data_IF_551144806689
#
_entry.id   IF_551144806689
#
_cell.length_a   1.000
_cell.length_b   1.000
_cell.length_c   1.000
_cell.angle_alpha   90.00
_cell.angle_beta   90.00
_cell.angle_gamma   90.00
#
_symmetry.space_group_name_H-M   'P 1'
#
loop_
_entity.id
_entity.type
_entity.pdbx_description
1 polymer ?
#
# COMPACT_ATOMS: atom_id res chain seq x y z
N UNK A 1 17.63 4.91 11.56
CA UNK A 1 16.25 4.86 12.41
C UNK A 1 15.34 4.31 12.50
N UNK A 2 13.96 4.29 13.17
CA UNK A 2 13.55 3.47 12.81
C UNK A 2 11.60 4.12 12.39
N UNK A 3 10.62 3.71 11.05
CA UNK A 3 9.54 4.55 11.03
C UNK A 3 8.26 4.02 11.69
N UNK A 4 7.91 4.24 12.34
CA UNK A 4 6.24 3.60 13.19
C UNK A 4 5.19 4.29 12.81
N UNK A 5 4.36 3.53 12.60
CA UNK A 5 2.64 4.11 12.31
C UNK A 5 1.95 3.04 13.34
N UNK A 6 1.21 4.32 13.88
CA UNK A 6 0.48 3.96 14.58
C UNK A 6 -1.38 3.40 14.06
N UNK A 7 -1.91 2.18 14.02
CA UNK A 7 -3.43 2.05 13.67
C UNK A 7 -4.00 0.99 14.70
N UNK A 8 -5.14 1.81 15.02
CA UNK A 8 -6.43 1.27 15.45
C UNK A 8 -7.20 0.08 14.81
N UNK A 9 -6.85 0.07 13.40
CA UNK A 9 -7.46 -1.14 12.63
C UNK A 9 -6.41 -2.50 12.90
N UNK A 10 -6.95 -3.26 11.64
CA UNK A 10 -5.97 -4.22 11.06
C UNK A 10 -4.89 -3.33 10.83
N UNK A 11 -3.68 -3.95 11.09
CA UNK A 11 -1.76 -3.90 10.09
C UNK A 11 -1.87 -4.51 9.24
N UNK A 12 -1.17 -3.96 7.84
CA UNK A 12 -0.69 -4.82 6.90
C UNK A 12 0.09 -6.13 7.15
N UNK A 13 -0.17 -7.08 6.77
CA UNK A 13 0.58 -8.07 6.22
C UNK A 13 1.85 -7.84 5.38
N UNK A 14 3.01 -8.44 5.84
CA UNK A 14 3.82 -8.39 5.11
C UNK A 14 4.09 -8.17 3.24
N UNK A 15 3.20 -9.56 3.19
CA UNK A 15 2.87 -9.44 1.48
C UNK A 15 2.46 -8.33 1.19
N UNK A 16 1.02 -7.40 2.12
CA UNK A 16 0.54 -6.53 1.49
C UNK A 16 1.70 -5.29 1.18
N UNK A 17 2.66 -4.79 1.69
CA UNK A 17 3.71 -4.02 2.19
C UNK A 17 4.34 -4.87 0.86
N UNK A 18 4.98 -5.30 0.72
CA UNK A 18 6.13 -5.83 -0.36
C UNK A 18 5.43 -5.82 -1.91
N UNK A 19 3.81 -5.85 -1.60
CA UNK A 19 3.34 -5.83 -3.09
C UNK A 19 3.21 -4.15 -3.50
N UNK A 20 3.21 -3.84 -2.20
CA UNK A 20 2.96 -2.18 -2.85
C UNK A 20 1.11 -1.86 -1.90
N UNK A 21 0.67 -3.11 -2.10
CA UNK A 21 -1.00 -2.78 -1.68
C UNK A 21 -0.86 -1.56 -0.35
N UNK A 22 0.23 -1.77 0.60
CA UNK A 22 0.34 -0.44 1.94
C UNK A 22 1.41 0.04 2.16
N UNK A 23 1.64 0.86 0.62
CA UNK A 23 2.91 1.39 0.30
C UNK A 23 3.06 2.76 1.34
N UNK A 24 2.49 3.09 2.75
CA UNK A 24 2.61 3.92 3.39
C UNK A 24 3.86 3.78 3.58
N UNK A 25 4.38 2.99 5.12
CA UNK A 25 5.90 2.79 5.90
C UNK A 25 6.76 2.93 4.83
N UNK A 26 6.74 2.23 3.94
CA UNK A 26 8.05 2.10 2.98
C UNK A 26 8.18 3.63 2.09
N UNK A 27 7.32 3.96 1.85
CA UNK A 27 7.25 5.75 1.22
C UNK A 27 8.30 6.53 2.54
N UNK A 28 7.75 6.43 3.61
CA UNK A 28 8.11 7.36 4.43
C UNK A 28 9.38 7.10 4.87
N UNK A 29 9.98 5.84 4.79
CA UNK A 29 11.55 5.35 4.40
C UNK A 29 12.13 6.00 3.61
N UNK A 30 11.12 5.93 2.14
CA UNK A 30 12.06 6.37 1.01
C UNK A 30 12.37 7.91 1.16
N UNK A 31 11.78 8.42 1.52
CA UNK A 31 11.28 10.14 2.32
C UNK A 31 12.36 10.66 3.17
N UNK A 32 12.94 9.66 4.29
CA UNK A 32 13.79 10.20 5.73
C UNK A 32 15.21 9.44 4.49
N UNK A 33 15.17 8.67 3.57
CA UNK A 33 16.75 8.13 2.94
C UNK A 33 16.57 9.53 1.91
N UNK A 34 15.98 10.81 1.78
CA UNK A 34 16.17 11.56 0.64
C UNK A 34 16.12 12.82 1.05
N UNK A 35 16.12 12.57 2.96
CA UNK A 35 16.05 13.91 3.31
C UNK A 35 14.74 15.18 3.88
N UNK A 36 13.58 14.01 3.14
CA UNK A 36 12.64 14.88 3.12
C UNK A 36 11.48 15.03 4.37
N UNK A 37 12.74 15.46 5.93
CA UNK A 37 12.21 15.36 6.79
C UNK A 37 13.31 16.69 7.21
N UNK A 38 12.77 17.81 7.52
CA UNK A 38 12.93 18.77 8.21
C UNK A 38 14.08 18.64 9.58
N UNK A 39 14.78 19.30 9.35
CA UNK A 39 16.16 18.89 10.36
C UNK A 39 16.74 17.73 10.95
N UNK A 40 16.46 16.60 10.02
CA UNK A 40 17.09 15.50 9.99
C UNK A 40 18.06 14.90 8.95
N UNK A 41 18.08 15.66 7.91
CA UNK A 41 19.01 15.12 6.99
C UNK A 41 18.50 13.88 5.89
N UNK A 42 19.48 13.24 5.58
CA UNK A 42 19.48 11.73 4.73
C UNK A 42 19.32 10.58 5.57
N UNK A 43 18.87 10.08 6.59
CA UNK A 43 18.48 8.99 6.98
C UNK A 43 18.22 7.37 6.62
N UNK A 44 19.00 6.47 7.30
CA UNK A 44 18.55 5.32 6.98
C UNK A 44 17.98 4.60 7.84
N UNK A 45 16.57 3.75 7.19
CA UNK A 45 15.63 3.47 7.78
C UNK A 45 16.22 1.74 8.08
N UNK A 46 16.25 1.49 9.59
CA UNK A 46 16.53 0.07 10.07
C UNK A 46 15.20 -1.12 9.98
N UNK A 47 14.10 -0.38 10.42
CA UNK A 47 12.96 -0.86 10.96
C UNK A 47 11.83 -0.18 10.08
N UNK A 48 10.53 -0.64 9.88
CA UNK A 48 9.06 -0.36 9.67
C UNK A 48 8.64 -1.12 11.18
N UNK A 49 7.59 -0.90 11.71
CA UNK A 49 6.93 -1.07 12.75
C UNK A 49 5.66 -0.88 12.70
N UNK A 50 4.61 -1.21 12.56
CA UNK A 50 2.99 -0.61 12.80
C UNK A 50 2.66 -1.07 14.33
N UNK A 51 2.52 -0.19 15.02
CA UNK A 51 1.48 -0.71 16.52
C UNK A 51 0.29 -0.59 16.19
N UNK A 52 -0.62 -1.60 16.52
CA UNK A 52 -1.37 -1.91 16.56
C UNK A 52 -2.49 -1.62 17.95
N UNK A 53 -2.88 -0.35 17.93
CA UNK A 53 -4.03 -0.33 18.98
C UNK A 53 -5.16 -0.69 19.31
N UNK A 54 -4.98 -0.88 20.22
CA UNK A 54 -6.73 -2.18 20.47
C UNK A 54 -7.61 -1.90 21.49
N UNK A 55 -7.11 -0.68 22.06
CA UNK A 55 -7.95 -0.37 22.93
C UNK A 55 -8.48 -1.16 23.88
N UNK A 56 -7.94 -2.61 24.15
CA UNK A 56 -8.20 -3.67 24.99
C UNK A 56 -6.81 -4.02 25.67
N UNK A 57 -6.93 -5.13 26.41
CA UNK A 57 -5.66 -5.66 27.08
C UNK A 57 -5.22 -6.92 26.04
N UNK A 58 -3.81 -6.35 25.36
CA UNK A 58 -2.86 -5.93 25.51
C UNK A 58 -3.44 -4.39 25.18
N UNK A 59 -3.40 -3.08 25.31
CA UNK A 59 -3.18 -1.65 24.74
C UNK A 59 -3.18 -1.73 23.26
N UNK A 60 -1.99 -1.81 23.44
CA UNK A 60 -1.57 -2.31 21.78
C UNK A 60 -0.42 -2.86 21.63
N UNK A 61 0.12 -3.75 20.43
CA UNK A 61 0.82 -4.40 19.52
C UNK A 61 1.88 -4.08 18.88
N UNK A 62 3.13 -4.71 19.21
CA UNK A 62 4.85 -4.12 18.12
C UNK A 62 4.35 -4.77 17.06
N UNK A 63 3.94 -4.45 15.75
CA UNK A 63 4.46 -5.73 14.79
C UNK A 63 5.18 -4.96 13.67
N UNK A 64 6.40 -5.64 13.86
CA UNK A 64 7.78 -5.28 12.61
C UNK A 64 6.81 -5.84 11.20
N UNK A 65 7.74 -4.99 10.39
CA UNK A 65 7.59 -5.58 8.95
C UNK A 65 8.51 -6.71 8.99
N UNK A 66 8.06 -8.04 8.88
CA UNK A 66 8.96 -8.91 8.64
C UNK A 66 8.67 -9.56 6.94
N UNK A 67 10.46 -10.08 6.92
CA UNK A 67 10.32 -10.85 5.27
C UNK A 67 11.99 -10.74 5.37
N UNK A 68 12.04 -11.36 3.70
CA UNK A 68 12.82 -11.79 2.96
C UNK A 68 13.82 -9.91 2.81
N UNK A 69 13.48 -9.32 2.39
CA UNK A 69 13.19 -7.72 2.14
C UNK A 69 13.89 -6.49 3.03
N UNK A 70 14.82 -6.03 3.53
CA UNK A 70 15.01 -4.72 4.27
C UNK A 70 14.17 -3.51 4.43
N UNK A 71 14.00 -3.04 5.01
CA UNK A 71 13.67 -1.46 4.91
C UNK A 71 14.00 -0.52 4.22
N UNK A 72 15.29 -0.43 3.67
CA UNK A 72 15.56 0.01 2.56
C UNK A 72 15.32 -0.25 1.16
N UNK A 73 15.22 -1.88 1.12
CA UNK A 73 14.68 -2.36 -0.31
C UNK A 73 13.35 -2.04 -0.29
N UNK A 74 12.47 -2.15 0.37
CA UNK A 74 10.99 -1.70 0.23
C UNK A 74 10.73 -0.53 0.06
N UNK A 75 11.54 0.42 0.85
CA UNK A 75 12.16 1.97 0.51
C UNK A 75 11.98 2.21 -1.04
N UNK A 76 13.21 1.40 -1.56
CA UNK A 76 13.37 1.62 -3.04
C UNK A 76 12.42 0.87 -4.00
N UNK A 77 11.78 0.27 -3.40
CA UNK A 77 10.87 -0.56 -4.30
C UNK A 77 9.46 0.47 -4.40
N UNK A 78 9.22 0.69 -3.51
CA UNK A 78 7.93 1.92 -2.89
C UNK A 78 7.95 2.95 -3.97
N UNK A 79 9.69 3.50 -4.07
CA UNK A 79 9.49 5.14 -4.48
C UNK A 79 9.78 4.50 -6.37
N UNK A 80 10.16 3.73 -6.41
CA UNK A 80 10.37 3.09 -7.91
C UNK A 80 8.64 2.80 -8.48
N UNK A 81 8.08 2.32 -7.94
CA UNK A 81 6.53 1.72 -8.15
C UNK A 81 5.67 3.49 -8.20
N UNK A 82 5.83 4.36 -6.97
CA UNK A 82 5.37 5.03 -7.33
C UNK A 82 5.56 6.35 -8.72
N UNK A 83 6.94 6.70 -9.15
CA UNK A 83 7.48 6.91 -9.80
C UNK A 83 6.77 6.82 -11.37
N UNK A 84 7.22 5.12 -11.28
CA UNK A 84 6.01 4.06 -13.17
C UNK A 84 4.73 4.15 -12.80
N UNK A 85 4.00 4.52 -11.82
CA UNK A 85 2.65 4.72 -11.61
C UNK A 85 2.67 6.54 -12.03
N UNK A 86 2.77 7.57 -11.58
CA UNK A 86 3.20 9.04 -11.87
C UNK A 86 3.32 8.80 -13.52
N UNK A 87 4.54 8.43 -13.92
CA UNK A 87 4.81 8.11 -15.09
C UNK A 87 3.61 7.77 -15.95
N UNK A 88 3.03 6.61 -15.45
CA UNK A 88 1.88 6.02 -16.60
C UNK A 88 0.87 7.24 -16.75
N UNK A 89 0.67 7.71 -15.40
CA UNK A 89 -0.61 8.73 -15.46
C UNK A 89 -0.26 9.97 -16.55
N UNK A 90 0.59 10.43 -16.31
CA UNK A 90 1.28 11.43 -17.05
C UNK A 90 0.97 11.67 -18.50
N UNK A 91 0.97 10.23 -19.30
CA UNK A 91 0.11 9.69 -19.97
C UNK A 91 -1.02 10.38 -20.59
N UNK A 92 -1.39 11.49 -21.37
CA UNK A 92 -3.00 12.02 -21.81
C UNK A 92 -3.66 10.74 -21.75
N UNK A 93 -3.50 9.53 -22.89
CA UNK A 93 -3.82 8.47 -23.46
C UNK A 93 -4.08 7.41 -21.94
N UNK A 94 -3.57 7.58 -20.67
CA UNK A 94 -3.77 6.71 -19.96
C UNK A 94 -5.33 6.92 -19.20
N UNK A 95 -6.28 6.03 -19.40
CA UNK A 95 -7.62 6.22 -18.71
C UNK A 95 -7.60 5.89 -17.37
N UNK A 96 -8.45 6.88 -16.44
CA UNK A 96 -8.46 5.86 -15.10
C UNK A 96 -9.87 5.26 -15.37
N UNK A 97 -9.18 3.92 -15.01
CA UNK A 97 -10.24 2.84 -14.71
C UNK A 97 -10.89 2.57 -13.46
N UNK A 98 -12.13 2.60 -13.52
CA UNK A 98 -13.30 2.76 -13.01
C UNK A 98 -12.92 1.53 -11.44
N UNK A 99 -11.66 0.29 -12.18
CA UNK A 99 -11.87 -0.64 -11.82
C UNK A 99 -10.35 -1.39 -11.90
N UNK A 100 -9.20 -0.88 -11.48
CA UNK A 100 -7.84 -1.29 -11.75
C UNK A 100 -7.20 -2.02 -11.36
N UNK A 101 -8.42 -3.13 -10.07
CA UNK A 101 -7.67 -4.19 -9.68
C UNK A 101 -9.05 -4.74 -8.83
N UNK A 102 -9.71 -5.53 -10.35
CA UNK A 102 -11.23 -6.25 -10.24
C UNK A 102 -11.01 -7.57 -9.07
N UNK A 103 -10.23 -8.39 -9.46
CA UNK A 103 -10.08 -9.74 -8.00
C UNK A 103 -9.90 -9.26 -6.64
N UNK A 104 -9.77 -7.43 -6.51
CA UNK A 104 -9.19 -7.62 -4.84
C UNK A 104 -10.55 -6.12 -4.16
N UNK A 105 -11.75 -6.04 -5.23
CA UNK A 105 -12.64 -5.71 -5.03
C UNK A 105 -13.59 -6.68 -4.39
N UNK A 106 -14.01 -6.79 -3.15
CA UNK A 106 -14.94 -7.76 -2.90
C UNK A 106 -16.56 -6.97 -3.05
N UNK A 107 -16.78 -6.24 -3.36
CA UNK A 107 -17.71 -5.22 -3.13
C UNK A 107 -18.39 -4.62 -4.69
N UNK A 108 -19.26 -3.85 -4.78
CA UNK A 108 -19.48 -2.52 -5.74
C UNK A 108 -18.82 -1.32 -5.33
N UNK A 109 -18.23 -1.08 -6.39
CA UNK A 109 -17.86 0.37 -6.73
C UNK A 109 -18.62 1.42 -6.98
N UNK A 110 -18.19 2.91 -6.18
CA UNK A 110 -19.43 3.46 -6.79
C UNK A 110 -19.63 3.83 -8.20
N UNK A 111 -18.95 3.49 -9.90
CA UNK A 111 -19.23 3.55 -10.72
C UNK A 111 -19.97 2.91 -11.30
N UNK A 112 -19.72 1.06 -10.83
CA UNK A 112 -20.30 -0.14 -11.59
C UNK A 112 -21.09 0.54 -12.24
N UNK A 113 -21.89 1.08 -11.93
CA UNK A 113 -23.49 0.90 -11.94
C UNK A 113 -23.18 1.78 -13.29
N UNK A 114 -22.16 2.18 -14.04
CA UNK A 114 -22.05 3.55 -14.95
C UNK A 114 -20.73 2.47 -15.65
N UNK A 115 -20.45 1.80 -15.07
CA UNK A 115 -19.25 0.11 -16.11
C UNK A 115 -20.31 -0.54 -16.58
N UNK A 116 -21.39 -0.40 -16.49
CA UNK A 116 -22.17 -1.82 -16.82
C UNK A 116 -21.53 -3.27 -16.22
N UNK A 117 -20.38 -2.89 -14.80
CA UNK A 117 -20.19 -4.16 -14.90
C UNK A 117 -21.15 -5.65 -14.12
N UNK A 118 -21.98 -5.54 -13.86
CA UNK A 118 -22.86 -6.61 -14.02
C UNK A 118 -23.47 -6.84 -15.05
N UNK A 119 -23.31 -6.37 -15.91
CA UNK A 119 -23.56 -7.35 -17.61
C UNK A 119 -22.58 -7.85 -18.15
N UNK A 120 -21.19 -7.66 -17.31
CA UNK A 120 -19.94 -8.43 -17.96
C UNK A 120 -19.58 -9.35 -17.01
N UNK A 121 -20.29 -9.16 -16.04
CA UNK A 121 -19.71 -9.92 -14.42
C UNK A 121 -21.03 -11.52 -14.59
N UNK A 122 -21.80 -10.99 -15.11
CA UNK A 122 -22.53 -12.55 -15.03
C UNK A 122 -22.72 -13.44 -15.66
N UNK A 123 -21.56 -13.37 -17.15
CA UNK A 123 -21.34 -14.49 -18.03
C UNK A 123 -20.13 -15.66 -16.83
N UNK A 124 -19.78 -15.47 -15.71
CA UNK A 124 -18.91 -16.18 -14.79
C UNK A 124 -19.67 -17.32 -13.86
N UNK A 125 -21.28 -17.80 -14.23
CA UNK A 125 -22.40 -18.45 -13.61
C UNK A 125 -22.46 -19.48 -14.66
N UNK A 126 -22.06 -20.57 -15.72
CA UNK A 126 -22.55 -21.23 -16.50
C UNK A 126 -21.73 -22.12 -16.84
N UNK A 127 -21.33 -22.89 -15.89
CA UNK A 127 -20.94 -24.66 -16.39
C UNK A 127 -20.74 -25.28 -14.75
N UNK A 128 -21.11 -26.34 -14.52
CA UNK A 128 -20.69 -27.27 -13.92
C UNK A 128 -19.41 -27.24 -12.92
#
# INVERSE_FOLDING_TARGET
IAVIDYKTGGVPSPKQVKTGLSPQLPLEAAIAANGGFEDMGEETTEALIYIRLTGRTPPGEMKPVKGNAGAMELAGAAREGLEALIAAFDDENTPYLSRLRPMLLSHEGDYDHLARVREWSADVEGDT
#
